data_IF_933878730619
#
_entry.id   IF_933878730619
#
_cell.length_a   1.000
_cell.length_b   1.000
_cell.length_c   1.000
_cell.angle_alpha   90.00
_cell.angle_beta   90.00
_cell.angle_gamma   90.00
#
_symmetry.space_group_name_H-M   'P 1'
#
loop_
_entity.id
_entity.type
_entity.pdbx_description
1 polymer ?
#
# COMPACT_ATOMS: atom_id res chain seq x y z
N UNK A 1 4.80 -1.03 -27.07
CA UNK A 1 5.22 -1.11 -25.19
C UNK A 1 4.62 -2.17 -24.80
N UNK A 2 5.15 -2.71 -23.60
CA UNK A 2 4.60 -3.90 -22.70
C UNK A 2 3.47 -3.43 -22.02
N UNK A 3 2.45 -4.54 -22.41
CA UNK A 3 0.96 -4.38 -21.84
C UNK A 3 0.89 -4.07 -20.24
N UNK A 4 1.96 -4.76 -19.55
CA UNK A 4 1.70 -5.02 -18.49
C UNK A 4 2.50 -2.95 -17.97
N UNK A 5 3.24 -2.59 -18.53
CA UNK A 5 4.13 -1.22 -17.89
C UNK A 5 2.60 -0.55 -17.95
N UNK A 6 1.71 -0.78 -19.02
CA UNK A 6 0.64 0.41 -19.29
C UNK A 6 0.15 -0.27 -18.27
N UNK A 7 -0.16 -1.63 -17.70
CA UNK A 7 -1.51 -1.11 -16.64
C UNK A 7 -1.17 -0.82 -15.58
N UNK A 8 0.38 -0.24 -15.62
CA UNK A 8 0.61 0.33 -14.32
C UNK A 8 -0.58 1.53 -13.78
N UNK A 9 -0.46 2.36 -15.24
CA UNK A 9 -1.58 3.20 -14.70
C UNK A 9 -2.93 3.60 -14.05
N UNK A 10 -3.27 1.83 -14.89
CA UNK A 10 -4.65 1.56 -14.24
C UNK A 10 -4.66 1.15 -12.80
N UNK A 11 -3.71 0.91 -11.94
CA UNK A 11 -3.80 0.76 -10.73
C UNK A 11 -4.66 1.56 -10.18
N UNK A 12 -5.51 0.82 -8.63
CA UNK A 12 -6.44 2.09 -8.43
C UNK A 12 -5.97 3.10 -7.80
N UNK A 13 -6.55 4.53 -8.24
CA UNK A 13 -5.46 5.25 -7.68
C UNK A 13 -5.84 5.98 -6.62
N UNK A 14 -7.00 5.26 -5.76
CA UNK A 14 -7.50 5.66 -4.18
C UNK A 14 -6.24 5.09 -3.43
N UNK A 15 -6.03 4.16 -3.88
CA UNK A 15 -4.76 3.15 -3.11
C UNK A 15 -3.26 3.12 -3.40
N UNK A 16 -3.02 3.50 -4.85
CA UNK A 16 -2.10 3.55 -5.19
C UNK A 16 -0.96 5.01 -4.64
N UNK A 17 -0.85 5.49 -3.70
CA UNK A 17 -0.60 6.85 -3.26
C UNK A 17 0.18 6.11 -2.19
N UNK A 18 1.12 7.32 -1.55
CA UNK A 18 1.91 6.37 -0.67
C UNK A 18 1.48 6.52 0.66
N UNK A 19 0.96 7.45 1.28
CA UNK A 19 0.51 7.30 2.37
C UNK A 19 -1.09 6.41 2.63
N UNK A 20 -2.05 6.67 1.42
CA UNK A 20 -2.84 5.42 1.88
C UNK A 20 -2.51 4.49 1.55
N UNK A 21 -1.91 3.89 0.51
CA UNK A 21 -1.23 2.48 0.57
C UNK A 21 -0.83 2.33 1.79
N UNK A 22 0.05 2.87 2.70
CA UNK A 22 0.23 2.53 4.17
C UNK A 22 -0.75 2.46 4.92
N UNK A 23 -1.79 3.22 4.77
CA UNK A 23 -2.78 3.02 5.70
C UNK A 23 -3.75 1.34 5.16
N UNK A 24 -3.83 1.84 4.04
CA UNK A 24 -5.09 0.27 3.96
C UNK A 24 -3.78 -1.00 3.97
N UNK A 25 -2.70 -0.98 3.99
CA UNK A 25 -2.16 -2.00 4.44
C UNK A 25 -2.03 -2.00 5.29
N UNK A 26 -1.87 -1.49 6.87
CA UNK A 26 -2.16 -1.62 8.17
C UNK A 26 -3.26 -2.12 8.50
N UNK A 27 -4.19 -1.37 8.22
CA UNK A 27 -5.92 -2.00 8.22
C UNK A 27 -6.49 -3.38 7.88
N UNK A 28 -5.19 -3.80 6.79
CA UNK A 28 -5.28 -5.01 6.45
C UNK A 28 -5.21 -6.23 7.01
N UNK A 29 -4.33 -5.75 8.07
CA UNK A 29 -3.77 -6.45 9.16
C UNK A 29 -4.77 -7.20 10.30
N UNK A 30 -5.65 -5.78 10.27
CA UNK A 30 -6.65 -5.75 12.02
C UNK A 30 -8.14 -5.65 11.44
N UNK A 31 -8.14 -5.64 12.20
CA UNK A 31 -10.13 -5.65 12.47
C UNK A 31 -10.32 -3.91 12.22
N UNK A 32 -9.89 -3.72 13.05
CA UNK A 32 -10.35 -2.19 13.51
C UNK A 32 -8.74 -1.27 13.88
N UNK A 33 -8.79 -0.53 13.63
CA UNK A 33 -7.79 0.76 14.60
C UNK A 33 -7.94 1.97 15.02
N UNK A 34 -7.63 2.11 16.58
CA UNK A 34 -7.80 3.53 16.83
C UNK A 34 -7.33 4.54 16.35
N UNK A 35 -7.60 5.53 15.73
CA UNK A 35 -7.42 7.08 14.70
C UNK A 35 -5.44 6.88 15.69
N UNK A 36 -5.90 7.21 17.01
CA UNK A 36 -4.93 7.77 17.65
C UNK A 36 -3.24 6.96 17.13
N UNK A 37 -3.58 5.42 17.45
CA UNK A 37 -2.85 4.37 17.13
C UNK A 37 -2.43 4.77 15.89
N UNK A 38 -3.45 4.90 14.31
CA UNK A 38 -2.46 5.27 12.94
C UNK A 38 -1.44 6.51 13.03
N UNK A 39 -2.29 7.42 13.80
CA UNK A 39 -1.66 8.78 13.71
C UNK A 39 -0.03 8.54 14.46
N UNK A 40 0.06 7.90 15.29
CA UNK A 40 1.44 7.46 16.21
C UNK A 40 2.28 6.62 15.34
N UNK A 41 1.56 5.21 14.79
CA UNK A 41 2.34 4.56 14.36
C UNK A 41 2.38 5.07 12.32
N UNK A 42 2.32 6.09 12.18
CA UNK A 42 2.51 7.09 10.68
C UNK A 42 3.50 8.08 10.70
N UNK A 43 3.13 8.73 11.90
CA UNK A 43 4.11 9.84 12.23
C UNK A 43 3.17 10.81 11.04
N UNK A 44 1.85 10.39 10.58
CA UNK A 44 1.12 11.96 9.93
C UNK A 44 0.92 12.63 10.94
N UNK A 45 0.67 13.81 10.00
CA UNK A 45 0.03 15.57 11.34
C UNK A 45 -1.59 14.45 11.16
N UNK A 46 -2.18 15.35 12.04
CA UNK A 46 -3.61 14.50 11.91
C UNK A 46 -4.60 15.48 10.91
N UNK A 47 -4.20 16.63 10.36
CA UNK A 47 -4.96 17.08 8.95
C UNK A 47 -4.62 15.95 7.74
N UNK A 48 -3.27 15.93 7.42
CA UNK A 48 -2.80 14.35 6.84
C UNK A 48 -3.29 13.00 6.71
N UNK A 49 -3.58 12.69 7.80
CA UNK A 49 -4.39 11.20 8.44
C UNK A 49 -6.10 11.64 8.04
N UNK A 50 -6.36 12.74 8.70
CA UNK A 50 -7.71 12.65 8.83
C UNK A 50 -7.83 13.00 7.04
N UNK A 51 -7.61 13.95 6.11
CA UNK A 51 -7.63 13.63 4.58
C UNK A 51 -7.66 12.54 3.58
N UNK A 52 -6.31 11.66 4.10
CA UNK A 52 -6.52 10.65 3.52
C UNK A 52 -7.01 9.63 3.73
N UNK A 53 -8.02 9.23 5.26
CA UNK A 53 -8.80 8.45 5.64
C UNK A 53 -10.42 9.20 5.07
N UNK A 54 -10.30 10.41 5.26
CA UNK A 54 -11.77 10.62 3.78
C UNK A 54 -11.47 10.41 2.59
N UNK A 55 -10.75 10.25 2.31
CA UNK A 55 -10.47 10.21 0.60
C UNK A 55 -10.77 8.38 0.32
N UNK A 56 -10.44 7.85 1.33
CA UNK A 56 -10.67 6.05 1.47
C UNK A 56 -12.19 5.94 1.99
N UNK A 57 -12.52 6.35 3.01
CA UNK A 57 -13.81 6.61 2.97
C UNK A 57 -15.02 6.89 2.18
N UNK A 58 -14.84 7.81 1.34
CA UNK A 58 -15.26 8.58 0.25
C UNK A 58 -15.35 7.33 -0.78
N UNK A 59 -14.14 6.94 -1.20
CA UNK A 59 -14.06 5.42 -1.54
C UNK A 59 -14.76 4.29 -1.69
N UNK A 60 -15.12 4.06 -0.37
CA UNK A 60 -15.75 3.00 0.46
C UNK A 60 -15.25 1.80 0.57
N UNK A 61 -13.44 1.86 1.29
CA UNK A 61 -12.61 1.39 1.15
C UNK A 61 -12.71 1.26 2.95
N UNK A 62 -13.01 2.62 3.35
CA UNK A 62 -12.89 2.68 5.06
C UNK A 62 -14.11 3.11 5.50
N UNK A 63 -14.30 2.60 6.83
CA UNK A 63 -14.95 3.03 7.36
C UNK A 63 -14.44 3.80 8.78
N UNK A 64 -14.96 5.01 9.16
CA UNK A 64 -14.95 5.29 10.33
C UNK A 64 -15.78 5.59 10.82
N UNK A 65 -15.49 5.45 12.05
CA UNK A 65 -16.39 5.11 12.82
C UNK A 65 -16.46 5.97 14.57
N UNK A 66 -17.18 6.57 15.08
CA UNK A 66 -16.65 7.21 16.19
C UNK A 66 -17.81 6.45 17.61
N UNK A 67 -17.12 6.29 18.30
CA UNK A 67 -17.53 5.80 19.24
C UNK A 67 -16.72 6.01 21.13
N UNK A 68 -17.28 5.36 22.20
CA UNK A 68 -16.76 5.52 23.26
C UNK A 68 -16.36 4.79 24.14
N UNK A 69 -15.02 4.68 24.72
CA UNK A 69 -14.66 4.12 25.79
C UNK A 69 -15.03 4.87 27.27
N UNK A 70 -15.96 4.34 27.94
CA UNK A 70 -16.35 5.22 28.95
C UNK A 70 -16.93 6.59 28.80
N UNK A 71 -16.40 7.14 29.40
CA UNK A 71 -16.29 8.95 28.67
C UNK A 71 -15.24 9.82 27.49
N UNK A 72 -14.32 8.89 27.65
CA UNK A 72 -13.48 9.22 26.32
C UNK A 72 -14.05 8.70 24.78
N UNK A 73 -14.01 9.84 24.13
CA UNK A 73 -14.28 9.59 22.53
C UNK A 73 -13.08 8.84 21.83
N UNK A 74 -13.53 7.73 21.28
CA UNK A 74 -12.78 6.75 20.28
C UNK A 74 -12.99 7.32 18.71
N UNK A 75 -12.01 7.44 17.70
CA UNK A 75 -12.21 6.85 16.55
C UNK A 75 -12.14 5.67 15.99
N UNK A 76 -12.41 5.07 15.41
CA UNK A 76 -12.11 4.00 14.94
C UNK A 76 -12.63 3.85 13.63
N UNK A 77 -11.02 2.58 12.76
CA UNK A 77 -11.09 3.07 11.18
C UNK A 77 -10.56 1.75 11.35
N UNK A 78 -11.36 0.90 10.10
CA UNK A 78 -11.98 -0.09 9.60
C UNK A 78 -11.64 -0.28 8.10
N UNK A 79 -10.91 -1.37 7.30
CA UNK A 79 -11.54 -1.26 5.96
C UNK A 79 -12.63 -2.10 5.80
N UNK A 80 -13.70 -1.83 4.89
CA UNK A 80 -14.86 -2.42 4.45
C UNK A 80 -14.34 -3.77 3.55
N UNK A 81 -15.46 -4.27 3.17
CA UNK A 81 -15.46 -5.54 2.66
C UNK A 81 -14.57 -5.51 0.95
N UNK A 82 -15.45 -4.11 0.44
CA UNK A 82 -15.24 -3.39 -0.46
C UNK A 82 -13.06 -3.16 -0.90
N UNK A 83 -13.21 -2.41 0.57
CA UNK A 83 -11.41 -2.04 0.93
C UNK A 83 -11.19 -3.05 0.88
N UNK A 84 -10.98 -4.61 1.49
CA UNK A 84 -10.06 -5.25 1.58
C UNK A 84 -10.10 -6.07 0.05
N UNK A 85 -11.20 -6.15 -0.93
CA UNK A 85 -11.44 -6.94 -2.21
C UNK A 85 -10.51 -5.84 -3.07
N UNK A 86 -10.65 -4.44 -2.93
CA UNK A 86 -10.07 -3.82 -3.64
C UNK A 86 -7.90 -4.01 -3.67
N UNK A 87 -8.07 -3.99 -2.11
CA UNK A 87 -6.93 -3.62 -1.85
C UNK A 87 -5.61 -5.06 -2.30
N UNK A 88 -6.45 -6.21 -2.63
CA UNK A 88 -6.40 -7.81 -2.57
C UNK A 88 -5.76 -7.56 -4.97
N UNK A 89 -6.94 -6.68 -5.02
CA UNK A 89 -7.54 -6.94 -6.64
C UNK A 89 -5.62 -6.06 -6.72
N UNK A 90 -5.70 -4.64 -6.00
CA UNK A 90 -4.64 -4.09 -6.33
C UNK A 90 -3.11 -4.45 -5.99
N UNK A 91 -2.90 -5.64 -4.88
CA UNK A 91 -1.71 -5.87 -5.00
C UNK A 91 -1.66 -7.39 -5.86
N UNK A 92 -2.26 -8.09 -6.28
CA UNK A 92 -2.51 -8.77 -7.37
C UNK A 92 -1.88 -7.86 -9.12
N UNK A 93 -2.78 -6.84 -9.09
CA UNK A 93 -2.37 -6.26 -10.22
C UNK A 93 -1.02 -5.75 -10.45
N UNK A 94 -0.38 -4.92 -9.20
CA UNK A 94 1.18 -4.50 -9.06
C UNK A 94 1.85 -5.66 -9.11
N UNK A 95 1.94 -6.45 -8.50
CA UNK A 95 2.21 -7.84 -8.56
C UNK A 95 2.94 -8.22 -10.08
N UNK A 96 1.65 -8.53 -10.66
CA UNK A 96 2.27 -8.83 -12.16
C UNK A 96 2.72 -8.29 -12.62
N UNK A 97 2.75 -6.84 -12.85
CA UNK A 97 2.89 -5.95 -13.46
C UNK A 97 4.75 -5.65 -13.45
N UNK A 98 5.04 -5.64 -12.31
CA UNK A 98 6.29 -5.69 -11.54
C UNK A 98 7.50 -7.29 -11.98
N UNK A 99 6.39 -7.95 -11.82
CA UNK A 99 6.85 -9.68 -12.34
C UNK A 99 7.73 -9.29 -13.86
N UNK A 100 6.40 -9.01 -14.38
CA UNK A 100 6.35 -9.23 -16.02
C UNK A 100 7.85 -8.07 -16.58
N UNK A 101 8.15 -6.91 -15.63
CA UNK A 101 8.90 -6.15 -15.75
C UNK A 101 10.44 -6.51 -16.00
N UNK A 102 10.36 -7.10 -14.43
CA UNK A 102 11.40 -7.91 -13.85
C UNK A 102 12.05 -9.06 -14.56
N UNK A 103 11.10 -9.64 -15.54
CA UNK A 103 11.67 -10.96 -16.49
C UNK A 103 12.10 -10.17 -17.44
N UNK A 104 11.64 -9.11 -18.07
CA UNK A 104 12.32 -8.67 -19.24
C UNK A 104 13.73 -8.01 -18.74
N UNK A 105 13.77 -7.26 -18.06
CA UNK A 105 14.91 -6.75 -17.61
C UNK A 105 16.08 -8.14 -16.86
N UNK A 106 15.35 -8.96 -16.90
CA UNK A 106 16.63 -10.19 -16.31
C UNK A 106 16.77 -10.70 -17.48
N UNK A 107 16.06 -11.01 -19.04
CA UNK A 107 16.06 -12.14 -19.92
C UNK A 107 17.28 -10.55 -20.55
N UNK A 108 16.89 -9.12 -20.56
CA UNK A 108 17.85 -8.70 -20.86
C UNK A 108 19.26 -8.35 -20.58
N UNK A 109 19.41 -8.93 -19.68
CA UNK A 109 20.64 -8.53 -18.82
C UNK A 109 21.36 -10.41 -19.31
N UNK A 110 20.61 -11.18 -19.43
CA UNK A 110 21.24 -12.29 -19.87
C UNK A 110 22.24 -12.52 -21.06
N UNK A 111 21.44 -11.56 -22.09
CA UNK A 111 21.76 -11.11 -23.59
C UNK A 111 23.23 -10.66 -23.30
N UNK A 112 23.21 -9.93 -22.44
CA UNK A 112 24.66 -8.39 -22.20
C UNK A 112 25.75 -9.22 -21.93
N UNK A 113 25.31 -10.18 -20.42
CA UNK A 113 26.03 -10.75 -19.99
C UNK A 113 26.73 -10.53 -19.44
N UNK A 114 26.58 -9.65 -18.62
CA UNK A 114 27.84 -9.28 -17.59
C UNK A 114 27.90 -9.48 -16.78
N UNK A 115 28.54 -9.99 -15.99
CA UNK A 115 28.53 -10.57 -15.24
C UNK A 115 28.50 -9.84 -13.48
N UNK A 116 28.85 -9.40 -13.42
CA UNK A 116 28.82 -9.07 -12.06
C UNK A 116 28.89 -9.30 -10.99
N UNK A 117 28.37 -8.81 -10.80
CA UNK A 117 28.06 -8.28 -9.43
C UNK A 117 27.97 -8.34 -8.55
N UNK A 118 28.00 -8.10 -7.99
CA UNK A 118 28.37 -8.46 -7.44
C UNK A 118 28.10 -8.64 -6.18
N UNK A 119 28.22 -8.32 -5.85
CA UNK A 119 28.09 -8.85 -4.97
C UNK A 119 28.07 -8.09 -3.96
N UNK A 120 28.58 -7.63 -3.93
CA UNK A 120 28.12 -6.93 -2.96
C UNK A 120 27.38 -7.40 -2.75
N UNK A 121 27.14 -6.40 -2.90
CA UNK A 121 26.02 -6.22 -2.69
C UNK A 121 25.66 -6.90 -1.67
N UNK A 122 26.04 -7.39 -1.80
CA UNK A 122 25.14 -8.02 -0.96
C UNK A 122 25.44 -7.49 0.59
N UNK A 123 25.89 -7.24 0.37
CA UNK A 123 25.84 -7.38 1.15
C UNK A 123 25.78 -6.73 2.10
N UNK A 124 25.71 -6.33 1.61
CA UNK A 124 25.08 -5.52 2.27
C UNK A 124 24.30 -5.86 3.55
N UNK A 125 24.07 -5.74 3.41
CA UNK A 125 23.26 -5.70 3.80
C UNK A 125 23.55 -6.19 5.18
N UNK A 126 23.76 -6.03 5.37
CA UNK A 126 23.39 -6.64 5.73
C UNK A 126 23.22 -6.09 6.64
N UNK A 127 23.35 -5.37 6.37
CA UNK A 127 22.59 -5.31 7.75
C UNK A 127 22.46 -5.44 8.22
#
# INVERSE_FOLDING_TARGET
MNEQIKKLVELDRVIHEPARLMLVAMLSEMEESDFLYLLRETGMSKGNLSSHLTRLETAGYVEVTKTYRGKIQMTLCRLTEEGRAAFAEYQLALKTSLEAIGDRARTSEARTSSPAVPTGAALVNQG
#
